data_IF_424599294889
#
_entry.id   IF_424599294889
#
_cell.length_a   1.000
_cell.length_b   1.000
_cell.length_c   1.000
_cell.angle_alpha   90.00
_cell.angle_beta   90.00
_cell.angle_gamma   90.00
#
_symmetry.space_group_name_H-M   'P 1'
#
loop_
_entity.id
_entity.type
_entity.pdbx_description
1 polymer ?
#
# COMPACT_ATOMS: atom_id res chain seq x y z
N UNK A 1 -19.04 -7.67 -4.08
CA UNK A 1 -17.90 -6.22 -3.46
C UNK A 1 -16.57 -6.69 -3.78
N UNK A 2 -16.26 -5.97 -4.46
CA UNK A 2 -14.98 -5.34 -4.66
C UNK A 2 -13.79 -4.87 -3.85
N UNK A 3 -12.61 -5.85 -3.59
CA UNK A 3 -12.24 -5.22 -2.17
C UNK A 3 -10.85 -4.76 -3.33
N UNK A 4 -10.85 -2.90 -2.90
CA UNK A 4 -10.24 -2.00 -3.47
C UNK A 4 -9.00 -2.42 -2.74
N UNK A 5 -7.94 -3.09 -3.32
CA UNK A 5 -6.71 -3.17 -2.98
C UNK A 5 -5.81 -1.79 -2.80
N UNK A 6 -5.37 -1.78 -1.37
CA UNK A 6 -4.59 -0.07 -1.05
C UNK A 6 -3.14 -0.69 -0.89
N UNK A 7 -2.43 0.40 -0.94
CA UNK A 7 -1.16 -0.30 -1.29
C UNK A 7 -0.61 0.87 0.33
N UNK A 8 0.38 0.27 1.07
CA UNK A 8 0.99 1.11 2.18
C UNK A 8 2.22 0.58 2.12
N UNK A 9 3.20 1.78 2.63
CA UNK A 9 4.37 1.50 2.55
C UNK A 9 5.05 0.61 3.52
N UNK A 10 6.07 -0.05 3.27
CA UNK A 10 6.74 -0.83 4.47
C UNK A 10 7.74 -0.11 5.11
N UNK A 11 8.59 -0.69 6.36
CA UNK A 11 9.74 -0.25 6.85
C UNK A 11 11.02 0.01 6.03
N UNK A 12 11.30 -1.03 4.93
CA UNK A 12 11.83 -1.27 4.11
C UNK A 12 11.88 0.23 2.78
N UNK A 13 10.91 0.42 2.42
CA UNK A 13 10.07 1.75 1.98
C UNK A 13 10.51 2.42 1.95
N UNK A 14 10.52 3.19 3.18
CA UNK A 14 10.74 3.92 4.15
C UNK A 14 12.40 4.58 4.13
N UNK A 15 13.57 3.70 4.20
CA UNK A 15 15.08 3.26 3.61
C UNK A 15 15.09 3.56 2.46
N UNK A 16 14.39 2.57 1.62
CA UNK A 16 15.05 3.18 0.04
C UNK A 16 14.10 4.26 -0.37
N UNK A 17 13.04 5.16 0.15
CA UNK A 17 12.88 6.69 -0.08
C UNK A 17 14.03 7.53 0.18
N UNK A 18 14.72 7.42 1.24
CA UNK A 18 15.76 8.18 1.33
C UNK A 18 17.31 7.91 0.44
N UNK A 19 17.21 6.57 -0.14
CA UNK A 19 18.03 6.35 -1.42
C UNK A 19 17.60 6.02 -2.94
N UNK A 20 17.25 7.36 -3.50
CA UNK A 20 16.77 7.76 -4.88
C UNK A 20 17.11 7.08 -6.28
N UNK A 21 18.75 6.85 -5.76
CA UNK A 21 19.28 5.76 -7.07
C UNK A 21 18.97 4.71 -7.45
N UNK A 22 18.76 3.55 -6.17
CA UNK A 22 18.37 2.02 -6.24
C UNK A 22 17.10 1.84 -6.76
N UNK A 23 15.95 2.79 -6.40
CA UNK A 23 14.68 2.33 -7.16
C UNK A 23 14.64 3.06 -8.80
N UNK A 24 15.16 3.97 -8.64
CA UNK A 24 14.51 4.31 -10.02
C UNK A 24 13.62 5.32 -9.64
N UNK A 25 13.60 6.25 -10.62
CA UNK A 25 12.52 7.73 -10.43
C UNK A 25 11.25 7.16 -10.44
N UNK A 26 10.99 6.35 -11.44
CA UNK A 26 8.97 6.08 -11.13
C UNK A 26 8.87 5.02 -10.03
N UNK A 27 9.52 4.73 -9.22
CA UNK A 27 9.27 3.47 -8.46
C UNK A 27 9.33 4.14 -7.41
N UNK A 28 10.08 5.42 -6.72
CA UNK A 28 10.72 6.32 -6.17
C UNK A 28 9.21 7.14 -5.81
N UNK A 29 8.96 7.66 -7.36
CA UNK A 29 7.76 8.69 -7.26
C UNK A 29 6.48 7.87 -6.89
N UNK A 30 6.22 6.55 -7.38
CA UNK A 30 5.37 5.14 -6.81
C UNK A 30 5.45 5.41 -4.88
N UNK A 31 6.15 5.24 -4.48
CA UNK A 31 6.94 5.05 -3.10
C UNK A 31 6.02 6.15 -2.31
N UNK A 32 6.42 7.62 -2.89
CA UNK A 32 6.12 8.88 -2.26
C UNK A 32 4.61 8.73 -2.20
N UNK A 33 4.12 8.44 -3.52
CA UNK A 33 2.90 8.70 -3.72
C UNK A 33 1.68 7.49 -2.74
N UNK A 34 2.81 6.17 -2.72
CA UNK A 34 1.55 5.10 -2.15
C UNK A 34 1.68 5.39 -0.53
N UNK A 35 0.29 6.02 0.10
CA UNK A 35 0.10 6.13 1.88
C UNK A 35 -1.03 5.52 2.35
N UNK A 36 -0.69 4.33 1.77
CA UNK A 36 -2.41 3.11 2.83
C UNK A 36 -3.75 3.56 2.06
N UNK A 37 -4.43 5.00 1.18
CA UNK A 37 -5.18 5.08 0.93
C UNK A 37 -5.64 4.96 -0.82
N UNK A 38 -4.60 4.93 -0.95
CA UNK A 38 -4.63 4.81 -2.59
C UNK A 38 -4.56 3.51 -3.04
N UNK A 39 -5.38 3.11 -4.39
CA UNK A 39 -5.51 2.16 -5.33
C UNK A 39 -4.58 2.55 -6.48
N UNK A 40 -4.19 1.32 -7.35
CA UNK A 40 -3.69 1.58 -8.12
C UNK A 40 -4.19 2.20 -9.46
N UNK A 41 -5.84 2.64 -9.71
CA UNK A 41 -5.83 2.91 -10.42
C UNK A 41 -6.13 4.57 -10.20
N UNK A 42 -5.83 4.60 -8.54
CA UNK A 42 -5.44 6.35 -8.45
C UNK A 42 -4.36 6.28 -9.09
N UNK A 43 -3.35 5.59 -8.25
CA UNK A 43 -1.91 5.65 -8.80
C UNK A 43 -1.82 6.12 -10.24
N UNK A 44 -2.14 4.93 -10.92
CA UNK A 44 -2.25 5.55 -12.18
C UNK A 44 -2.76 6.55 -13.17
N UNK A 45 -3.75 7.01 -12.50
CA UNK A 45 -4.21 8.39 -12.72
C UNK A 45 -3.62 9.60 -12.60
N UNK A 46 -3.08 9.11 -11.64
CA UNK A 46 -2.00 10.32 -10.65
C UNK A 46 -0.48 10.73 -11.62
N UNK A 47 -0.39 9.51 -11.90
CA UNK A 47 1.02 9.72 -12.70
C UNK A 47 0.87 9.56 -13.86
N UNK A 48 -0.60 9.28 -14.98
CA UNK A 48 -1.05 9.37 -15.65
C UNK A 48 -0.58 8.24 -17.13
N UNK A 49 0.24 6.97 -16.55
CA UNK A 49 0.29 5.71 -16.95
C UNK A 49 0.26 4.90 -16.22
N UNK A 50 0.28 3.30 -16.91
CA UNK A 50 -0.12 2.20 -16.17
C UNK A 50 1.04 1.83 -14.93
N UNK A 51 0.83 1.81 -14.32
CA UNK A 51 1.83 1.89 -12.95
C UNK A 51 1.70 0.56 -12.37
N UNK A 52 0.75 -0.62 -13.00
CA UNK A 52 0.69 -2.23 -12.69
C UNK A 52 1.80 -2.92 -12.49
N UNK A 53 2.76 -2.66 -13.24
CA UNK A 53 4.14 -3.79 -13.50
C UNK A 53 5.16 -2.84 -12.99
N UNK A 54 5.40 -1.84 -12.35
CA UNK A 54 6.40 -1.34 -11.02
C UNK A 54 6.02 -1.61 -9.53
N UNK A 55 4.21 -1.49 -9.30
CA UNK A 55 3.41 -1.91 -8.21
C UNK A 55 4.04 -3.04 -7.98
N UNK A 56 3.58 -3.87 -8.67
CA UNK A 56 3.62 -5.51 -8.57
C UNK A 56 5.31 -5.89 -8.30
N UNK A 57 6.28 -5.29 -9.09
CA UNK A 57 7.71 -5.48 -8.53
C UNK A 57 8.13 -4.46 -7.47
N UNK A 58 7.19 -3.72 -6.37
CA UNK A 58 7.59 -3.51 -5.57
C UNK A 58 6.55 -3.98 -4.19
N UNK A 59 6.02 -4.97 -5.08
CA UNK A 59 5.21 -6.15 -3.70
C UNK A 59 6.22 -6.96 -3.80
N UNK A 60 6.84 -7.41 -4.69
CA UNK A 60 7.40 -8.61 -4.75
C UNK A 60 8.87 -8.43 -3.97
N UNK A 61 9.43 -7.47 -4.22
CA UNK A 61 11.09 -6.35 -3.12
C UNK A 61 10.08 -6.22 -1.96
N UNK A 62 9.08 -6.50 -1.66
CA UNK A 62 8.72 -6.16 0.01
C UNK A 62 8.81 -4.93 0.41
N UNK A 63 8.53 -3.69 -0.61
CA UNK A 63 8.76 -2.21 -0.37
C UNK A 63 7.08 -1.78 -0.32
N UNK A 64 5.56 -2.39 -0.55
CA UNK A 64 4.41 -2.15 -0.33
C UNK A 64 4.15 -3.19 -0.03
N UNK A 65 3.29 -3.23 0.49
CA UNK A 65 1.36 -4.05 1.48
C UNK A 65 0.39 -4.03 0.98
N UNK A 66 0.16 -4.70 0.61
CA UNK A 66 -1.34 -5.06 -0.04
C UNK A 66 -2.21 -5.21 1.27
N UNK A 67 -2.67 -4.00 1.97
CA UNK A 67 -3.92 -3.81 2.78
C UNK A 67 -4.73 -3.56 2.28
N UNK A 68 -5.28 -4.85 1.95
CA UNK A 68 -6.73 -4.99 2.03
C UNK A 68 -7.21 -4.49 3.00
N UNK A 69 -8.84 -3.41 2.97
CA UNK A 69 -9.67 -3.11 3.92
C UNK A 69 -9.97 -4.45 5.01
N UNK A 70 -9.50 -4.58 6.04
CA UNK A 70 -9.94 -5.43 7.02
C UNK A 70 -11.80 -5.54 6.95
N UNK A 71 -11.93 -6.59 6.69
CA UNK A 71 -13.43 -6.50 6.66
C UNK A 71 -13.34 -6.48 8.46
N UNK A 72 -13.54 -5.66 9.16
CA UNK A 72 -14.21 -5.44 10.53
C UNK A 72 -14.66 -6.32 10.72
N UNK A 73 -14.53 -7.38 10.96
CA UNK A 73 -14.79 -8.24 12.31
C UNK A 73 -15.03 -7.70 13.41
N UNK A 74 -16.49 -6.76 13.48
CA UNK A 74 -16.75 -6.23 14.98
C UNK A 74 -16.50 -7.49 16.09
N UNK A 75 -15.36 -8.23 16.46
CA UNK A 75 -15.69 -9.65 17.45
C UNK A 75 -16.44 -7.76 18.80
N UNK A 76 -17.22 -8.13 18.94
CA UNK A 76 -17.76 -7.36 20.06
C UNK A 76 -17.52 -8.82 20.82
N UNK A 77 -16.44 -8.65 21.59
CA UNK A 77 -16.06 -9.35 22.57
C UNK A 77 -17.03 -9.20 23.97
N UNK A 78 -17.93 -10.38 23.94
CA UNK A 78 -19.23 -10.21 25.26
C UNK A 78 -18.13 -10.39 26.25
N UNK A 79 -18.21 -9.12 27.09
CA UNK A 79 -17.90 -8.91 28.43
C UNK A 79 -19.05 -9.24 29.04
N UNK A 80 -19.16 -10.26 29.22
CA UNK A 80 -20.58 -10.75 30.70
C UNK A 80 -19.56 -10.48 31.85
N UNK A 81 -20.03 -9.34 32.83
CA UNK A 81 -19.75 -9.09 33.76
C UNK A 81 -20.67 -8.62 34.39
N UNK A 82 -21.48 -8.89 35.48
CA UNK A 82 -21.12 -9.45 36.54
C UNK A 82 -20.77 -8.77 37.58
N UNK A 83 -22.33 -7.62 38.51
CA UNK A 83 -22.54 -7.83 39.39
C UNK A 83 -24.11 -7.64 39.72
#
# INVERSE_FOLDING_TARGET
MNSIRRYAKTTRAWDALARPDILGRKAHTLLLMANGRRSENELGRLLGEDVSGVLQWLLQQGYLQCTQPAHTVETDDDIVAGA
#
